data_IF_341331025483
#
_entry.id   IF_341331025483
#
_cell.length_a   1.000
_cell.length_b   1.000
_cell.length_c   1.000
_cell.angle_alpha   90.00
_cell.angle_beta   90.00
_cell.angle_gamma   90.00
#
_symmetry.space_group_name_H-M   'P 1'
#
loop_
_entity.id
_entity.type
_entity.pdbx_description
1 polymer ?
#
# COMPACT_ATOMS: atom_id res chain seq x y z
N UNK A 1 -11.83 -5.97 -68.71
CA UNK A 1 -11.81 -4.66 -67.96
C UNK A 1 -13.65 -5.41 -67.23
N UNK A 2 -13.75 -5.83 -65.75
CA UNK A 2 -14.56 -5.62 -64.82
C UNK A 2 -13.89 -6.40 -63.40
N UNK A 3 -13.81 -5.34 -62.37
CA UNK A 3 -13.39 -5.92 -61.08
C UNK A 3 -14.32 -6.67 -60.69
N UNK A 4 -13.78 -7.34 -59.58
CA UNK A 4 -14.94 -8.37 -58.75
C UNK A 4 -13.59 -8.58 -57.64
N UNK A 5 -13.40 -7.86 -56.55
CA UNK A 5 -14.37 -7.31 -55.55
C UNK A 5 -14.90 -7.83 -54.46
N UNK A 6 -13.75 -8.11 -53.48
CA UNK A 6 -13.51 -9.15 -52.86
C UNK A 6 -13.32 -8.44 -50.99
N UNK A 7 -14.28 -8.61 -50.43
CA UNK A 7 -15.10 -7.77 -49.09
C UNK A 7 -14.31 -7.46 -48.34
N UNK A 8 -13.32 -6.79 -47.52
CA UNK A 8 -12.76 -7.08 -46.08
C UNK A 8 -13.73 -6.47 -44.94
N UNK A 9 -13.87 -7.63 -44.33
CA UNK A 9 -15.09 -7.62 -43.09
C UNK A 9 -14.19 -6.91 -41.93
N UNK A 10 -14.78 -5.09 -41.35
CA UNK A 10 -13.87 -4.79 -40.32
C UNK A 10 -14.50 -5.32 -39.41
N UNK A 11 -13.86 -6.18 -38.45
CA UNK A 11 -14.13 -6.26 -36.91
C UNK A 11 -14.21 -5.14 -35.91
N UNK A 12 -15.29 -4.63 -35.92
CA UNK A 12 -15.08 -3.68 -34.78
C UNK A 12 -15.31 -3.87 -33.36
N UNK A 13 -14.30 -4.25 -32.39
CA UNK A 13 -14.35 -4.95 -31.31
C UNK A 13 -14.87 -3.69 -30.66
N UNK A 14 -16.51 -3.84 -30.41
CA UNK A 14 -16.81 -2.80 -29.28
C UNK A 14 -16.28 -3.12 -27.78
N UNK A 15 -15.17 -2.71 -27.43
CA UNK A 15 -14.81 -2.60 -26.11
C UNK A 15 -16.09 -1.67 -24.72
N UNK A 16 -16.83 -2.94 -24.25
CA UNK A 16 -17.83 -2.99 -23.71
C UNK A 16 -17.29 -2.43 -22.02
N UNK A 17 -16.62 -1.35 -21.95
CA UNK A 17 -16.42 -0.70 -20.51
C UNK A 17 -17.69 -0.75 -19.58
N UNK A 18 -17.41 -2.42 -19.06
CA UNK A 18 -18.28 -2.91 -17.40
C UNK A 18 -18.52 -1.75 -16.75
N UNK A 19 -19.39 -0.94 -16.21
CA UNK A 19 -19.56 0.10 -15.56
C UNK A 19 -19.17 -0.95 -13.80
N UNK A 20 -18.53 0.21 -13.82
CA UNK A 20 -17.85 -0.06 -12.32
C UNK A 20 -18.85 -0.14 -11.19
N UNK A 21 -19.73 -1.16 -10.81
CA UNK A 21 -20.48 -0.96 -9.31
C UNK A 21 -19.62 -0.92 -8.31
N UNK A 22 -20.11 0.61 -7.83
CA UNK A 22 -18.97 0.72 -6.36
C UNK A 22 -19.84 -0.23 -5.33
N UNK A 23 -19.67 -0.95 -5.38
CA UNK A 23 -19.96 -2.04 -3.84
C UNK A 23 -19.11 -2.35 -3.19
N UNK A 24 -19.42 -1.72 -1.87
CA UNK A 24 -18.87 -1.53 -0.56
C UNK A 24 -17.80 -1.73 -0.35
N UNK A 25 -16.64 -0.50 -0.98
CA UNK A 25 -15.13 -0.77 -1.17
C UNK A 25 -14.67 -0.69 0.36
N UNK A 26 -14.43 -1.91 0.05
CA UNK A 26 -13.51 -2.69 1.50
C UNK A 26 -12.29 -1.71 2.17
N UNK A 27 -11.80 -1.12 3.24
CA UNK A 27 -11.03 -0.55 3.75
C UNK A 27 -9.39 -1.33 3.00
N UNK A 28 -8.69 -1.19 2.18
CA UNK A 28 -7.66 -1.62 1.79
C UNK A 28 -6.71 -1.76 2.92
N UNK A 29 -6.81 -1.49 4.04
CA UNK A 29 -6.08 -2.14 5.89
C UNK A 29 -6.51 -3.15 6.07
N UNK A 30 -7.64 -4.08 5.22
CA UNK A 30 -8.07 -4.97 6.09
C UNK A 30 -7.39 -6.12 5.81
N UNK A 31 -6.92 -6.26 4.40
CA UNK A 31 -6.25 -6.93 4.11
C UNK A 31 -4.64 -6.60 3.35
N UNK A 32 -3.46 -7.35 3.32
CA UNK A 32 -1.88 -7.35 3.51
C UNK A 32 -2.23 -7.12 1.80
N UNK A 33 -2.58 -7.46 1.41
CA UNK A 33 -2.48 -7.48 0.13
C UNK A 33 -2.97 -6.00 -0.74
N UNK A 34 -3.96 -5.79 0.12
CA UNK A 34 -4.61 -4.17 -0.92
C UNK A 34 -3.94 -3.37 0.26
N UNK A 35 -3.51 -3.47 1.25
CA UNK A 35 -3.14 -2.75 2.61
C UNK A 35 -1.20 -2.11 1.89
N UNK A 36 -0.96 -2.78 1.54
CA UNK A 36 0.87 -2.60 0.92
C UNK A 36 0.66 -1.53 -0.40
N UNK A 37 0.01 -1.69 -1.12
CA UNK A 37 0.13 -1.33 -2.57
C UNK A 37 -1.02 0.33 -1.98
N UNK A 38 -1.71 0.09 -0.80
CA UNK A 38 -2.48 1.87 -1.07
C UNK A 38 -1.09 2.58 -0.15
N UNK A 39 -0.44 1.65 0.92
CA UNK A 39 0.99 2.58 1.55
C UNK A 39 1.79 3.26 0.96
N UNK A 40 2.04 2.44 0.00
CA UNK A 40 2.95 2.38 -1.66
C UNK A 40 2.75 3.45 -1.97
N UNK A 41 1.17 4.11 -2.38
CA UNK A 41 0.61 4.48 -3.45
C UNK A 41 0.52 5.87 -2.50
N UNK A 42 -0.21 6.06 -1.19
CA UNK A 42 0.42 7.36 -0.06
C UNK A 42 1.77 7.66 -0.51
N UNK A 43 2.35 6.99 -0.01
CA UNK A 43 4.42 7.48 0.49
C UNK A 43 4.62 7.92 -1.17
N UNK A 44 4.17 7.51 -2.42
CA UNK A 44 4.60 8.02 -3.59
C UNK A 44 4.03 9.09 -3.93
N UNK A 45 2.72 9.63 -3.66
CA UNK A 45 1.80 10.66 -3.65
C UNK A 45 2.24 12.01 -2.55
N UNK A 46 3.16 11.44 -1.37
CA UNK A 46 3.27 12.40 -0.58
C UNK A 46 2.27 12.49 0.74
N UNK A 47 1.39 11.87 0.76
CA UNK A 47 0.20 12.30 1.34
C UNK A 47 0.41 11.54 2.83
N UNK A 48 1.68 12.20 3.53
CA UNK A 48 1.83 11.64 4.61
C UNK A 48 1.13 11.71 5.91
N UNK A 49 0.48 12.75 5.54
CA UNK A 49 -0.69 12.75 7.29
C UNK A 49 -1.79 11.58 6.97
N UNK A 50 -2.04 11.19 5.74
CA UNK A 50 -2.96 10.29 5.77
C UNK A 50 -2.35 8.67 6.30
N UNK A 51 -1.00 8.89 5.37
CA UNK A 51 -0.20 7.40 5.55
C UNK A 51 -0.61 7.15 7.02
N UNK A 52 0.39 8.29 7.68
CA UNK A 52 0.56 8.52 9.39
C UNK A 52 -0.61 7.62 10.03
N UNK A 53 -1.54 8.42 9.65
CA UNK A 53 -3.22 8.03 10.27
C UNK A 53 -3.56 7.02 10.33
N UNK A 54 -3.38 6.60 8.93
CA UNK A 54 -4.36 5.21 8.95
C UNK A 54 -3.04 3.79 8.82
N UNK A 55 -2.20 4.00 8.58
CA UNK A 55 -0.90 3.08 8.70
C UNK A 55 0.28 2.34 9.74
N UNK A 56 0.45 3.72 10.25
CA UNK A 56 0.99 4.22 11.55
C UNK A 56 -0.07 3.05 12.88
N UNK A 57 0.73 2.08 13.64
CA UNK A 57 -0.20 1.62 14.59
C UNK A 57 -0.56 2.67 15.77
N UNK A 58 -1.44 2.43 15.73
CA UNK A 58 -2.64 3.57 16.82
C UNK A 58 -1.64 4.12 18.14
N UNK A 59 -1.16 3.07 18.93
CA UNK A 59 -0.48 3.55 20.05
C UNK A 59 0.82 3.87 19.89
N UNK A 60 1.40 3.71 18.86
CA UNK A 60 2.83 3.95 18.48
C UNK A 60 2.56 6.23 18.07
N UNK A 61 1.54 5.77 16.94
CA UNK A 61 0.91 6.95 16.67
C UNK A 61 0.63 8.04 17.31
N UNK A 62 -0.08 7.86 18.48
CA UNK A 62 -0.64 8.75 19.81
C UNK A 62 0.93 8.59 20.33
N UNK A 63 1.73 7.95 20.67
CA UNK A 63 3.24 8.14 21.24
C UNK A 63 3.96 9.55 20.31
N UNK A 64 4.14 9.36 18.97
CA UNK A 64 4.97 9.73 18.04
C UNK A 64 4.40 11.49 17.81
N UNK A 65 3.18 11.22 18.51
CA UNK A 65 2.46 12.65 18.08
C UNK A 65 1.92 13.48 19.76
N UNK A 66 2.80 12.55 20.54
CA UNK A 66 2.53 13.25 21.65
C UNK A 66 3.47 14.60 22.16
N UNK A 67 2.53 15.65 22.17
CA UNK A 67 3.31 16.95 22.61
C UNK A 67 3.87 17.52 21.12
N UNK A 68 3.45 17.14 20.01
CA UNK A 68 3.70 17.53 18.51
C UNK A 68 2.52 17.74 17.65
N UNK A 69 2.54 18.26 16.33
CA UNK A 69 1.52 18.69 15.47
C UNK A 69 1.65 17.34 14.78
N UNK A 70 0.31 16.64 14.21
CA UNK A 70 0.12 15.31 13.11
C UNK A 70 1.24 15.87 12.22
N UNK A 71 1.25 17.50 11.61
CA UNK A 71 1.87 18.02 10.49
C UNK A 71 3.14 18.63 10.56
N UNK A 72 3.61 18.10 11.43
CA UNK A 72 5.07 18.56 12.15
C UNK A 72 5.52 17.39 12.43
N UNK A 73 4.62 16.46 12.74
CA UNK A 73 5.25 14.37 12.98
C UNK A 73 5.50 14.15 11.39
N UNK A 74 4.04 14.87 10.35
CA UNK A 74 4.89 14.13 8.91
C UNK A 74 5.88 15.02 8.20
N UNK A 75 6.27 16.25 8.87
CA UNK A 75 7.59 17.29 7.96
C UNK A 75 8.60 16.05 8.51
N UNK A 76 8.83 15.85 10.11
CA UNK A 76 9.65 14.82 10.34
C UNK A 76 9.99 13.70 9.32
N UNK A 77 9.15 12.95 9.51
CA UNK A 77 8.74 11.62 8.62
C UNK A 77 9.37 11.63 7.14
N UNK A 78 8.88 12.65 6.54
CA UNK A 78 9.31 13.43 5.20
C UNK A 78 10.79 13.45 4.91
N UNK A 79 11.73 13.63 5.96
CA UNK A 79 12.68 13.92 6.10
C UNK A 79 13.91 12.65 5.50
N UNK A 80 13.40 11.80 5.54
CA UNK A 80 14.36 10.43 5.06
C UNK A 80 13.45 9.49 5.69
N UNK A 81 12.59 9.09 6.33
CA UNK A 81 11.87 8.10 6.89
C UNK A 81 11.28 7.41 5.45
N UNK A 82 10.64 8.32 5.08
CA UNK A 82 9.01 8.52 4.20
C UNK A 82 10.03 7.25 2.75
N UNK A 83 11.59 7.91 2.84
CA UNK A 83 11.70 7.56 1.60
C UNK A 83 12.12 5.89 1.82
N UNK A 84 12.63 5.49 2.91
CA UNK A 84 13.01 4.37 3.70
C UNK A 84 11.98 3.26 3.44
N UNK A 85 11.23 3.98 4.09
CA UNK A 85 9.63 2.72 4.46
C UNK A 85 9.42 2.41 2.96
N UNK A 86 9.27 3.34 2.05
CA UNK A 86 8.74 3.31 0.58
C UNK A 86 9.75 2.24 -0.03
N UNK A 87 10.88 2.19 0.19
CA UNK A 87 11.58 1.23 -0.62
C UNK A 87 11.68 0.06 0.33
N UNK A 88 11.51 -0.10 1.66
CA UNK A 88 10.94 -1.37 2.23
C UNK A 88 9.64 -2.06 1.93
N UNK A 89 8.97 -0.97 1.58
CA UNK A 89 7.58 -1.80 0.91
C UNK A 89 7.48 -1.95 -0.56
N UNK A 90 8.51 -1.48 -1.10
CA UNK A 90 8.22 -2.17 -2.23
C UNK A 90 9.14 -2.87 -2.30
N UNK A 91 10.14 -3.02 -1.15
CA UNK A 91 11.41 -4.22 -1.85
C UNK A 91 10.34 -5.96 -1.29
N UNK A 92 9.38 -5.59 -0.78
CA UNK A 92 8.20 -6.77 0.23
C UNK A 92 6.69 -6.83 -0.44
N UNK A 93 6.27 -6.37 -1.97
CA UNK A 93 5.48 -5.93 -2.48
C UNK A 93 5.16 -7.53 -2.77
N UNK A 94 5.65 -8.11 -3.15
CA UNK A 94 5.70 -9.46 -4.11
C UNK A 94 5.90 -10.66 -3.42
N UNK A 95 6.37 -10.69 -2.01
CA UNK A 95 6.92 -11.39 -0.82
C UNK A 95 5.97 -11.66 0.14
N UNK A 96 6.06 -12.80 0.63
CA UNK A 96 5.17 -13.47 1.89
C UNK A 96 5.35 -13.68 3.03
N UNK A 97 4.79 -12.71 3.70
CA UNK A 97 5.12 -13.26 5.19
C UNK A 97 5.10 -14.40 5.89
N UNK A 98 5.83 -14.21 6.86
CA UNK A 98 5.61 -15.11 8.20
C UNK A 98 4.66 -14.46 9.13
N UNK A 99 3.75 -15.33 9.39
CA UNK A 99 2.40 -15.12 10.17
C UNK A 99 3.09 -15.46 12.05
N UNK A 100 3.05 -14.63 12.64
CA UNK A 100 3.14 -14.87 14.11
C UNK A 100 1.92 -14.29 14.93
N UNK A 101 2.11 -15.00 16.29
CA UNK A 101 0.74 -14.44 17.10
C UNK A 101 -0.73 -14.54 16.44
N UNK A 102 -1.05 -16.01 16.43
CA UNK A 102 -2.31 -16.49 15.44
C UNK A 102 -2.77 -15.57 14.50
N UNK A 103 -1.76 -14.93 13.75
CA UNK A 103 -1.74 -14.67 12.68
C UNK A 103 -2.25 -13.40 12.68
N UNK A 104 -2.04 -12.73 13.61
CA UNK A 104 -2.12 -11.25 14.29
C UNK A 104 -1.06 -10.20 13.58
N UNK A 105 0.32 -11.03 13.34
CA UNK A 105 1.54 -10.27 13.38
C UNK A 105 2.36 -11.07 11.64
N UNK A 106 2.25 -10.14 11.04
CA UNK A 106 3.28 -10.28 9.73
C UNK A 106 4.24 -9.92 9.84
N UNK A 107 5.59 -10.78 9.67
CA UNK A 107 6.53 -10.25 9.43
C UNK A 107 6.97 -10.49 7.79
N UNK A 108 7.86 -9.75 7.53
CA UNK A 108 8.42 -9.49 6.30
C UNK A 108 9.92 -8.91 6.21
N UNK A 109 10.36 -10.36 5.57
CA UNK A 109 12.37 -10.04 5.65
C UNK A 109 12.82 -9.23 4.29
N UNK A 110 13.62 -8.11 4.60
CA UNK A 110 13.90 -7.74 3.57
C UNK A 110 15.50 -7.68 2.95
N UNK A 111 15.14 -8.23 2.28
CA UNK A 111 16.60 -8.81 1.54
C UNK A 111 17.56 -7.97 1.86
N UNK A 112 17.55 -6.76 0.96
CA UNK A 112 18.75 -5.64 1.38
C UNK A 112 18.53 -5.00 2.66
N UNK A 113 19.39 -4.18 3.81
CA UNK A 113 18.96 -4.12 4.92
C UNK A 113 19.31 -2.31 4.58
N UNK A 114 18.11 -1.81 4.37
CA UNK A 114 17.39 -0.46 4.55
C UNK A 114 17.24 0.48 5.83
N UNK A 115 17.87 1.09 6.24
CA UNK A 115 18.25 2.31 7.10
C UNK A 115 18.52 0.83 8.47
N UNK A 116 19.41 0.03 8.18
CA UNK A 116 19.80 -0.64 9.29
C UNK A 116 18.59 -1.97 9.50
N UNK A 117 17.59 -1.86 9.06
CA UNK A 117 16.41 -2.74 9.26
C UNK A 117 16.16 -3.69 8.16
N UNK A 118 16.16 -5.28 8.58
CA UNK A 118 16.13 -6.67 7.58
C UNK A 118 14.67 -7.41 8.11
N UNK A 119 13.74 -6.35 8.51
CA UNK A 119 12.74 -6.63 8.20
C UNK A 119 11.41 -5.45 8.75
N UNK A 120 9.89 -6.07 8.23
CA UNK A 120 9.05 -4.79 8.03
C UNK A 120 7.83 -5.52 8.90
N UNK A 121 7.25 -5.09 10.05
CA UNK A 121 6.51 -5.81 10.89
C UNK A 121 4.84 -5.13 10.11
N UNK A 122 3.84 -6.07 10.29
CA UNK A 122 2.53 -5.64 10.09
C UNK A 122 2.00 -6.16 11.50
N UNK A 123 1.10 -5.46 12.66
CA UNK A 123 0.26 -6.08 13.45
C UNK A 123 -0.96 -5.61 13.30
N UNK A 124 -2.18 -6.47 13.49
CA UNK A 124 -3.66 -6.91 13.34
C UNK A 124 -4.18 -5.74 14.58
N UNK A 125 -4.55 -5.11 14.30
CA UNK A 125 -5.43 -4.27 15.39
C UNK A 125 -6.96 -4.65 14.90
N UNK A 126 -7.72 -5.49 15.73
CA UNK A 126 -9.26 -5.35 15.37
C UNK A 126 -9.64 -5.89 14.00
N UNK A 127 -9.51 -5.57 13.05
CA UNK A 127 -9.72 -6.03 11.60
C UNK A 127 -8.85 -5.06 10.66
N UNK A 128 -7.72 -4.18 11.32
CA UNK A 128 -6.79 -3.16 10.22
C UNK A 128 -5.53 -3.93 10.32
N UNK A 129 -4.78 -3.78 9.59
CA UNK A 129 -3.52 -3.82 9.26
C UNK A 129 -2.71 -2.36 9.55
N UNK A 130 -1.72 -2.15 10.33
CA UNK A 130 -0.73 -1.44 10.39
C UNK A 130 0.67 -1.96 11.12
N UNK A 131 1.71 -1.14 10.54
CA UNK A 131 2.91 -1.38 10.39
C UNK A 131 3.50 -0.62 11.71
N UNK A 132 4.19 -1.67 12.35
CA UNK A 132 4.74 -1.26 13.72
C UNK A 132 6.40 -1.87 13.52
N UNK A 133 6.93 -0.30 13.81
CA UNK A 133 8.51 -0.19 13.27
C UNK A 133 8.91 0.67 14.13
#
# INVERSE_FOLDING_TARGET
MKVLGVLVALCASVALFVGAVEEGKTDPRENLETAIPEAIRLLEAKEYVTFLTNFVNPDDFKRFTEGTTVDAFAKHFAGGNAEFLLKALQSIKEAKPTMENDGKRAVYEIKEKINGRDKLVFVKVEKFWYIEN
#
